data_IF_812469454761
#
_entry.id   IF_812469454761
#
_cell.length_a   1.000
_cell.length_b   1.000
_cell.length_c   1.000
_cell.angle_alpha   90.00
_cell.angle_beta   90.00
_cell.angle_gamma   90.00
#
_symmetry.space_group_name_H-M   'P 1'
#
loop_
_entity.id
_entity.type
_entity.pdbx_description
1 polymer ?
#
# COMPACT_ATOMS: atom_id res chain seq x y z
N UNK A 1 -8.90 -10.94 3.48
CA UNK A 1 -7.50 -10.55 3.38
C UNK A 1 -6.54 -11.07 4.40
N UNK A 2 -5.58 -12.17 4.01
CA UNK A 2 -4.48 -12.91 4.22
C UNK A 2 -3.29 -11.64 5.05
N UNK A 3 -2.94 -12.20 6.33
CA UNK A 3 -1.75 -11.32 6.87
C UNK A 3 -0.92 -11.04 5.96
N UNK A 4 -0.40 -11.65 4.69
CA UNK A 4 0.63 -11.46 3.68
C UNK A 4 0.08 -10.88 3.04
N UNK A 5 -1.32 -10.52 2.71
CA UNK A 5 -1.72 -9.44 1.78
C UNK A 5 -1.29 -7.89 2.79
N UNK A 6 -1.63 -8.16 3.72
CA UNK A 6 -1.68 -7.12 4.57
C UNK A 6 -0.41 -6.02 4.87
N UNK A 7 0.49 -7.42 4.73
CA UNK A 7 1.86 -6.63 5.17
C UNK A 7 2.37 -6.10 3.62
N UNK A 8 2.07 -6.67 2.75
CA UNK A 8 2.95 -6.44 1.17
C UNK A 8 1.60 -4.62 0.64
N UNK A 9 0.84 -4.76 1.03
CA UNK A 9 0.15 -4.11 0.02
C UNK A 9 0.67 -2.47 -0.07
N UNK A 10 1.81 -1.90 0.67
CA UNK A 10 2.19 -0.90 0.32
C UNK A 10 4.08 -0.83 -0.51
N UNK A 11 4.12 -2.28 -0.55
CA UNK A 11 5.21 -2.93 -1.54
C UNK A 11 5.04 -2.12 -2.79
N UNK A 12 5.91 -1.84 -3.91
CA UNK A 12 5.96 -1.31 -4.80
C UNK A 12 5.42 -2.60 -6.18
N UNK A 13 4.48 -2.15 -6.76
CA UNK A 13 3.74 -3.45 -7.79
C UNK A 13 2.63 -4.12 -6.98
N UNK A 14 2.44 -4.24 -6.14
CA UNK A 14 1.35 -4.99 -5.51
C UNK A 14 0.34 -5.01 -5.62
N UNK A 15 -0.47 -5.94 -6.47
CA UNK A 15 -1.56 -5.19 -7.20
C UNK A 15 -2.32 -6.90 -7.08
N UNK A 16 -3.83 -6.63 -6.71
CA UNK A 16 -4.68 -8.06 -7.40
C UNK A 16 -5.54 -8.40 -8.44
N UNK A 17 -4.90 -6.89 -8.94
CA UNK A 17 -5.87 -6.90 -10.55
C UNK A 17 -4.76 -6.61 -12.05
N UNK A 18 -4.94 -7.66 -12.52
CA UNK A 18 -4.01 -7.66 -14.05
C UNK A 18 -3.76 -6.34 -14.62
N UNK A 19 -4.58 -5.34 -14.70
CA UNK A 19 -4.66 -4.28 -15.33
C UNK A 19 -4.20 -3.15 -14.14
N UNK A 20 -3.92 -3.53 -13.07
CA UNK A 20 -3.41 -2.54 -11.90
C UNK A 20 -1.90 -1.81 -12.40
N UNK A 21 -1.15 -1.21 -11.82
CA UNK A 21 0.58 -1.02 -11.62
C UNK A 21 0.76 -1.23 -10.79
N UNK A 22 0.10 -1.17 -9.28
CA UNK A 22 -0.14 -1.79 -8.34
C UNK A 22 1.38 -0.56 -7.17
N UNK A 23 1.48 0.46 -7.97
CA UNK A 23 2.34 1.67 -7.59
C UNK A 23 1.50 2.66 -6.36
N UNK A 24 -0.38 2.74 -6.42
CA UNK A 24 -1.05 3.47 -5.97
C UNK A 24 -0.78 3.84 -4.36
N UNK A 25 -0.62 2.44 -3.66
CA UNK A 25 -0.65 2.71 -2.36
C UNK A 25 0.85 2.85 -1.50
N UNK A 26 1.92 2.45 -2.82
CA UNK A 26 3.31 2.79 -2.11
C UNK A 26 3.33 4.33 -2.35
N UNK A 27 3.15 4.90 -3.73
CA UNK A 27 2.96 6.25 -3.63
C UNK A 27 2.86 6.91 -2.95
N UNK A 28 1.14 6.75 -2.34
CA UNK A 28 0.62 6.81 -1.18
C UNK A 28 1.31 7.47 0.37
N UNK A 29 1.55 5.86 0.46
CA UNK A 29 3.19 5.98 1.58
C UNK A 29 4.51 6.71 1.79
N UNK A 30 4.60 7.07 0.46
CA UNK A 30 5.93 7.91 0.09
C UNK A 30 5.83 9.56 0.45
N UNK A 31 4.22 9.68 -0.08
CA UNK A 31 3.77 11.25 -0.21
C UNK A 31 3.74 11.22 1.78
N UNK A 32 3.05 10.45 2.46
CA UNK A 32 2.73 10.24 3.52
C UNK A 32 4.25 10.78 4.47
N UNK A 33 5.00 9.95 3.78
CA UNK A 33 6.23 9.75 4.63
C UNK A 33 6.85 10.99 4.78
N UNK A 34 7.01 11.84 3.42
CA UNK A 34 7.67 13.35 2.90
C UNK A 34 6.84 14.25 3.72
N UNK A 35 5.52 13.73 4.25
CA UNK A 35 4.69 14.86 4.79
C UNK A 35 4.80 14.68 6.17
N UNK A 36 5.58 13.98 6.87
CA UNK A 36 5.82 13.30 8.36
C UNK A 36 4.32 13.16 8.59
N UNK A 37 3.62 12.19 7.64
CA UNK A 37 2.29 11.73 8.72
C UNK A 37 2.48 10.23 8.17
N UNK A 38 1.61 9.57 9.03
CA UNK A 38 1.62 7.83 8.87
C UNK A 38 0.52 7.34 7.66
N UNK A 39 0.39 6.50 7.00
CA UNK A 39 -0.75 5.73 6.15
C UNK A 39 -0.59 4.15 6.75
N UNK A 40 -1.80 4.20 7.66
CA UNK A 40 -2.05 2.69 8.36
C UNK A 40 -3.02 1.81 7.33
N UNK A 41 -2.77 0.65 7.04
CA UNK A 41 -4.19 0.04 7.09
C UNK A 41 -5.00 -0.50 8.50
N UNK A 42 -5.93 0.13 8.86
CA UNK A 42 -7.32 -0.04 9.59
C UNK A 42 -8.11 -1.69 8.81
N UNK A 43 -7.59 -2.28 10.39
CA UNK A 43 -8.87 -3.54 10.27
C UNK A 43 -10.13 -4.24 11.49
N UNK A 44 -10.35 -4.08 11.38
CA UNK A 44 -11.41 -4.30 11.87
C UNK A 44 -11.78 -6.39 12.61
#
# INVERSE_FOLDING_TARGET
>A
MTEKVKTQIFEPFFTTESKGTGLGLYLAKEICDANQASLQLWST
#
